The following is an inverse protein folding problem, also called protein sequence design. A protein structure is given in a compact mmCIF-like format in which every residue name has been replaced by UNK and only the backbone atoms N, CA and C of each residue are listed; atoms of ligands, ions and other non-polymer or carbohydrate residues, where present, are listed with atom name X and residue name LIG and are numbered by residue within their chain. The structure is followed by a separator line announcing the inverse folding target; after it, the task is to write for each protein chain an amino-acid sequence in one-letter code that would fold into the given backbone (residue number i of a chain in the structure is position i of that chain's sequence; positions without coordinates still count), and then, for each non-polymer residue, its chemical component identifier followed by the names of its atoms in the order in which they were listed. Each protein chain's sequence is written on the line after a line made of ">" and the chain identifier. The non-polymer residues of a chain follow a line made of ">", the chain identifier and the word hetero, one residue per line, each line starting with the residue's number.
data_IF_710710302710
#
_entry.id   IF_710710302710
#
_cell.length_a   1.000
_cell.length_b   1.000
_cell.length_c   1.000
_cell.angle_alpha   90.00
_cell.angle_beta   90.00
_cell.angle_gamma   90.00
#
_symmetry.space_group_name_H-M   'P 1'
#
loop_
_entity.id
_entity.type
_entity.pdbx_description
1 polymer ?
#
# COMPACT_ATOMS: atom_id res chain seq x y z
N UNK A 1 -2.28 -41.54 13.81
CA UNK A 1 -1.41 -40.40 14.87
C UNK A 1 -1.84 -38.95 14.25
N UNK A 2 -3.03 -38.20 14.92
CA UNK A 2 -3.33 -36.89 14.28
C UNK A 2 -2.09 -36.37 14.33
N UNK A 3 -2.07 -35.43 13.84
CA UNK A 3 -0.90 -34.43 14.16
C UNK A 3 -2.20 -33.26 14.09
N UNK A 4 -1.77 -32.61 14.98
CA UNK A 4 -2.70 -31.30 15.61
C UNK A 4 -2.10 -30.24 15.75
N UNK A 5 -2.06 -29.09 14.73
CA UNK A 5 -0.87 -28.10 14.86
C UNK A 5 -1.00 -27.16 16.15
N UNK A 6 -0.19 -26.66 16.87
CA UNK A 6 -0.55 -25.89 17.90
C UNK A 6 -0.68 -24.51 17.75
N UNK A 7 -1.42 -24.30 16.78
CA UNK A 7 -1.93 -23.15 16.38
C UNK A 7 -3.65 -23.75 15.47
N UNK A 8 -4.28 -23.06 15.43
CA UNK A 8 -5.61 -23.13 14.58
C UNK A 8 -5.10 -22.86 13.64
N UNK A 9 -5.52 -23.17 12.22
CA UNK A 9 -5.48 -23.09 10.90
C UNK A 9 -6.40 -21.68 11.04
N UNK A 10 -6.22 -20.35 11.16
CA UNK A 10 -6.89 -19.49 11.11
C UNK A 10 -5.68 -18.32 10.23
N UNK A 11 -6.59 -17.36 10.09
CA UNK A 11 -5.76 -15.97 9.33
C UNK A 11 -4.70 -15.58 10.23
N UNK A 12 -3.46 -16.33 11.18
CA UNK A 12 -2.80 -15.99 11.77
C UNK A 12 -1.82 -15.43 11.11
N UNK A 13 -1.24 -14.21 10.93
CA UNK A 13 0.10 -14.13 10.24
C UNK A 13 1.29 -13.94 11.03
N UNK A 14 2.23 -14.77 10.83
CA UNK A 14 3.22 -15.39 11.49
C UNK A 14 4.32 -14.49 11.14
N UNK A 15 3.90 -13.44 10.53
CA UNK A 15 5.60 -12.54 10.24
C UNK A 15 4.97 -11.03 10.80
N UNK A 16 3.55 -10.54 11.24
CA UNK A 16 3.33 -9.90 11.72
C UNK A 16 3.32 -9.66 13.52
N UNK A 17 3.48 -10.71 13.66
CA UNK A 17 3.62 -11.32 15.46
C UNK A 17 4.89 -10.51 16.01
N UNK A 18 4.61 -9.64 17.39
CA UNK A 18 5.26 -8.43 17.65
C UNK A 18 6.62 -7.94 17.02
N UNK A 19 6.14 -7.85 16.00
CA UNK A 19 6.72 -6.75 14.82
C UNK A 19 5.76 -5.36 14.58
N UNK A 20 6.00 -3.98 14.44
CA UNK A 20 5.13 -2.78 13.87
C UNK A 20 5.72 -2.54 12.82
N UNK A 21 4.97 -1.83 11.99
CA UNK A 21 4.67 -1.35 10.67
C UNK A 21 6.22 -1.08 10.03
N UNK A 22 6.66 -1.29 8.92
CA UNK A 22 8.24 -0.67 8.57
C UNK A 22 8.19 0.68 7.82
N UNK A 23 7.30 1.45 8.76
CA UNK A 23 7.30 2.68 8.26
C UNK A 23 7.70 3.52 7.11
N UNK A 24 8.83 3.13 7.09
CA UNK A 24 9.92 4.06 5.53
C UNK A 24 9.58 3.19 4.50
N UNK A 25 8.93 1.68 4.45
CA UNK A 25 8.95 1.24 2.89
C UNK A 25 7.23 1.66 2.54
N UNK A 26 6.53 1.49 3.82
CA UNK A 26 5.41 1.77 3.63
C UNK A 26 4.79 3.63 2.61
N UNK A 27 5.62 4.35 3.52
CA UNK A 27 5.76 5.78 2.87
C UNK A 27 6.74 5.51 1.37
N UNK A 28 7.71 4.61 1.17
CA UNK A 28 8.34 4.96 -0.11
C UNK A 28 7.43 4.18 -1.32
N UNK A 29 6.64 3.47 -0.66
CA UNK A 29 5.52 2.90 -1.76
C UNK A 29 4.51 3.30 -2.24
N UNK A 30 3.60 4.09 -1.37
CA UNK A 30 2.44 5.01 -1.00
C UNK A 30 2.95 5.95 -1.68
N UNK A 31 4.25 6.68 -2.19
CA UNK A 31 4.63 7.84 -2.11
C UNK A 31 4.95 7.87 -4.18
N UNK A 32 5.51 6.31 -4.41
CA UNK A 32 5.64 5.67 -5.74
C UNK A 32 3.97 5.70 -6.36
N UNK A 33 3.56 5.07 -5.26
CA UNK A 33 1.98 5.13 -5.96
C UNK A 33 1.19 6.13 -6.57
N UNK A 34 1.20 7.24 -5.78
CA UNK A 34 0.96 8.32 -5.91
C UNK A 34 1.43 9.22 -6.86
N UNK A 35 2.86 8.84 -6.99
CA UNK A 35 3.20 9.91 -8.25
C UNK A 35 2.51 9.03 -9.23
N UNK A 36 2.70 7.66 -9.75
CA UNK A 36 2.06 6.90 -10.98
C UNK A 36 0.75 7.52 -11.20
N UNK A 37 -0.21 7.57 -10.03
CA UNK A 37 -1.50 8.13 -10.59
C UNK A 37 -2.02 9.36 -10.75
N UNK A 38 -1.01 10.43 -10.03
CA UNK A 38 -0.87 11.66 -10.87
C UNK A 38 -0.85 11.72 -12.70
N UNK A 39 0.81 11.05 -13.04
CA UNK A 39 0.95 11.06 -13.89
C UNK A 39 0.27 10.20 -15.06
N UNK A 40 -0.37 9.51 -14.50
CA UNK A 40 -1.51 8.75 -15.49
C UNK A 40 -2.71 9.41 -15.44
N UNK A 41 -2.95 10.06 -14.38
CA UNK A 41 -4.46 10.77 -14.35
C UNK A 41 -4.42 12.01 -15.26
N UNK A 42 -3.20 12.56 -15.30
CA UNK A 42 -2.88 13.68 -16.52
C UNK A 42 -2.67 13.55 -17.78
N UNK A 43 -1.56 12.32 -17.76
CA UNK A 43 -2.04 11.72 -19.06
C UNK A 43 -3.23 11.15 -19.72
N UNK A 44 -4.01 10.75 -18.89
CA UNK A 44 -5.44 10.41 -19.51
C UNK A 44 -6.51 11.58 -19.82
N UNK A 45 -6.06 12.78 -19.41
CA UNK A 45 -6.82 14.16 -19.99
C UNK A 45 -5.77 15.12 -20.66
N UNK A 46 -4.56 13.92 -21.82
CA UNK A 46 -3.67 14.82 -22.05
C UNK A 46 -3.29 15.63 -21.51
N UNK A 47 -2.73 15.80 -20.68
CA UNK A 47 -2.35 17.24 -19.70
C UNK A 47 -1.54 17.26 -19.24
N UNK A 48 0.00 17.13 -19.23
CA UNK A 48 0.69 17.03 -18.04
C UNK A 48 1.17 18.15 -17.34
N UNK A 49 0.20 19.27 -17.28
CA UNK A 49 0.51 19.88 -16.77
C UNK A 49 0.14 20.37 -15.17
N UNK A 50 -0.77 19.50 -15.08
CA UNK A 50 -1.59 19.14 -14.37
C UNK A 50 -0.84 18.12 -13.27
N UNK A 51 0.38 17.32 -13.60
CA UNK A 51 0.79 16.65 -12.46
C UNK A 51 1.21 17.13 -11.09
N UNK A 52 1.77 18.15 -11.31
CA UNK A 52 2.45 19.10 -9.57
C UNK A 52 1.14 19.04 -8.93
N UNK A 53 -0.30 19.25 -9.69
CA UNK A 53 -1.26 19.53 -8.89
C UNK A 53 -1.82 18.30 -8.30
N UNK A 54 -2.23 17.39 -8.81
CA UNK A 54 -2.14 16.01 -8.40
C UNK A 54 -1.38 15.72 -7.78
N UNK A 55 0.09 15.39 -7.63
CA UNK A 55 0.92 15.13 -7.11
C UNK A 55 0.73 15.65 -5.51
N UNK A 56 0.58 17.35 -5.52
CA UNK A 56 0.32 17.58 -4.55
C UNK A 56 -1.14 17.20 -3.60
N UNK A 57 -2.10 17.18 -4.19
CA UNK A 57 -3.85 16.45 -3.91
C UNK A 57 -3.82 15.16 -3.19
N UNK A 58 -2.58 14.10 -4.06
CA UNK A 58 -2.34 13.00 -3.75
C UNK A 58 -1.61 12.71 -2.42
N UNK A 59 -0.69 13.47 -2.47
CA UNK A 59 0.64 13.45 -1.11
C UNK A 59 -0.35 13.95 0.30
N UNK A 60 -0.99 15.15 0.19
CA UNK A 60 -1.68 15.85 1.07
C UNK A 60 -2.78 14.46 1.43
N UNK A 61 -3.41 13.76 0.80
CA UNK A 61 -4.89 13.09 0.68
C UNK A 61 -4.05 11.66 1.62
N UNK A 62 -2.96 11.30 1.17
CA UNK A 62 -2.02 9.99 1.42
C UNK A 62 -1.52 10.24 3.14
N UNK A 63 -1.28 11.43 3.22
CA UNK A 63 -0.75 11.70 4.48
C UNK A 63 -1.45 11.84 5.47
N UNK A 64 -2.55 12.79 5.04
CA UNK A 64 -3.70 12.48 6.16
C UNK A 64 -4.60 11.35 6.24
N UNK A 65 -4.90 10.63 5.28
CA UNK A 65 -5.35 9.08 5.46
C UNK A 65 -4.25 8.41 6.32
N UNK A 66 -3.07 8.34 6.03
CA UNK A 66 -1.78 7.68 7.04
C UNK A 66 -1.99 8.26 8.68
N UNK A 67 -2.04 9.75 8.99
CA UNK A 67 -2.28 9.90 10.04
C UNK A 67 -3.98 9.74 11.14
N UNK A 68 -4.75 9.70 10.14
CA UNK A 68 -6.21 8.81 10.10
C UNK A 68 -6.34 7.95 10.73
N UNK A 69 -5.43 6.68 9.51
CA UNK A 69 -5.66 5.52 10.08
C UNK A 69 -4.59 5.40 11.50
N UNK A 70 -3.57 5.77 11.46
CA UNK A 70 -2.74 5.72 12.65
C UNK A 70 -2.79 5.65 13.88
N UNK A 71 -4.07 6.99 13.99
CA UNK A 71 -4.87 7.98 14.81
C UNK A 71 -5.47 6.53 15.38
N UNK A 72 -6.72 5.98 14.59
CA UNK A 72 -7.65 4.83 14.96
C UNK A 72 -7.10 3.75 15.29
N UNK A 73 -6.05 2.99 14.81
CA UNK A 73 -5.19 1.75 14.58
C UNK A 73 -3.98 1.32 15.80
N UNK A 74 -3.69 2.76 17.25
CA UNK A 74 -2.79 2.91 17.67
C UNK A 74 -1.88 1.72 18.53
N UNK A 75 -2.41 0.46 18.66
CA UNK A 75 -2.27 -0.98 19.16
C UNK A 75 -1.42 -2.03 18.39
N UNK A 76 -2.33 -2.06 16.80
CA UNK A 76 -1.93 -3.07 15.90
C UNK A 76 -1.59 -2.76 14.74
N UNK A 77 -0.84 -1.44 14.78
CA UNK A 77 -0.51 -1.14 13.55
C UNK A 77 0.18 -2.41 12.14
N UNK A 78 -0.55 -2.62 11.07
CA UNK A 78 -0.18 -3.51 10.42
C UNK A 78 -0.42 -2.94 8.89
N UNK A 79 -0.58 -1.87 8.09
CA UNK A 79 -1.20 -0.82 7.43
C UNK A 79 -0.17 -0.91 5.98
N UNK A 80 0.89 -2.10 6.37
CA UNK A 80 1.59 -2.68 5.07
C UNK A 80 0.51 -3.90 4.45
N UNK A 81 -0.38 -4.30 5.42
CA UNK A 81 -1.18 -5.60 4.94
C UNK A 81 -2.64 -4.84 4.46
N UNK A 82 -2.67 -6.07 3.20
CA UNK A 82 -3.75 -5.26 2.27
C UNK A 82 -4.95 -5.07 3.13
N UNK A 83 -5.66 -6.19 3.85
CA UNK A 83 -6.69 -6.50 4.48
C UNK A 83 -6.53 -6.34 6.23
N UNK A 84 -7.37 -5.80 6.77
CA UNK A 84 -8.08 -4.99 6.69
C UNK A 84 -7.48 -3.49 7.07
N UNK A 85 -6.15 -3.10 7.58
CA UNK A 85 -5.57 -1.97 7.93
C UNK A 85 -4.76 -1.24 6.65
N UNK A 86 -4.66 -1.56 5.83
CA UNK A 86 -4.05 -0.98 4.20
C UNK A 86 -5.71 -0.49 3.56
N UNK A 87 -6.74 -1.55 3.52
CA UNK A 87 -7.99 -1.04 2.60
C UNK A 87 -8.76 0.59 3.82
N UNK A 88 -8.40 1.18 4.93
CA UNK A 88 -8.71 2.17 5.58
C UNK A 88 -7.38 3.18 4.66
N UNK A 89 -6.55 3.24 4.90
CA UNK A 89 -5.79 4.18 4.21
C UNK A 89 -6.33 4.37 2.46
N UNK A 90 -6.71 3.27 2.07
CA UNK A 90 -6.91 3.46 0.46
C UNK A 90 -8.29 3.75 0.16
N UNK A 91 -8.96 3.72 1.08
CA UNK A 91 -10.51 4.48 0.59
C UNK A 91 -10.57 5.68 1.76
N UNK A 92 -9.44 6.15 2.39
CA UNK A 92 -9.25 7.65 3.05
C UNK A 92 -8.57 8.60 2.22
N UNK A 93 -7.53 7.77 1.39
CA UNK A 93 -6.98 8.68 0.81
C UNK A 93 -7.79 8.68 -1.03
N UNK A 94 -8.67 7.84 -0.91
CA UNK A 94 -9.29 8.10 -2.13
C UNK A 94 -11.02 9.12 -2.14
N UNK A 95 -11.13 9.04 -0.77
CA UNK A 95 -12.18 10.03 -0.65
C UNK A 95 -11.60 11.70 -0.27
N UNK A 96 -10.18 11.50 0.85
CA UNK A 96 -9.67 12.90 0.30
C UNK A 96 -9.57 13.59 -1.11
N UNK A 97 -8.48 12.70 -1.75
CA UNK A 97 -7.68 13.25 -2.86
C UNK A 97 -9.53 13.45 -4.22
N UNK A 98 -10.20 12.65 -4.34
CA UNK A 98 -11.30 12.96 -4.94
C UNK A 98 -11.80 14.00 -4.08
N UNK A 99 -12.53 14.44 -3.36
CA UNK A 99 -12.86 15.78 -2.57
C UNK A 99 -11.89 17.10 -3.18
N UNK A 100 -10.70 16.84 -2.56
CA UNK A 100 -9.43 17.81 -3.39
C UNK A 100 -9.51 18.07 -4.59
N UNK A 101 -9.82 16.99 -5.56
CA UNK A 101 -9.86 17.51 -7.15
C UNK A 101 -11.58 18.02 -7.24
N UNK A 102 -12.55 17.63 -6.40
CA UNK A 102 -14.14 18.41 -6.73
C UNK A 102 -13.89 19.75 -6.24
N UNK A 103 -13.28 20.41 -4.95
CA UNK A 103 -13.38 21.40 -4.57
C UNK A 103 -12.14 22.13 -5.49
N UNK A 104 -11.40 22.05 -5.98
CA UNK A 104 -10.13 22.25 -7.01
C UNK A 104 -11.27 22.80 -8.30
N UNK A 105 -11.91 21.84 -8.71
CA UNK A 105 -13.01 22.28 -9.48
C UNK A 105 -13.83 23.34 -9.67
N UNK A 106 -14.22 23.45 -8.13
CA UNK A 106 -15.12 24.39 -7.91
C UNK A 106 -14.48 25.62 -7.90
N UNK A 107 -13.35 25.57 -8.11
CA UNK A 107 -12.52 27.03 -7.92
C UNK A 107 -11.76 27.47 -9.19
N UNK A 108 -12.99 26.90 -10.41
CA UNK A 108 -12.61 27.05 -11.76
C UNK A 108 -11.37 26.79 -12.66
N UNK A 109 -10.50 25.28 -12.19
CA UNK A 109 -9.71 24.73 -12.34
C UNK A 109 -9.52 23.61 -13.20
N UNK A 110 -10.84 22.84 -13.65
CA UNK A 110 -10.77 21.44 -13.94
C UNK A 110 -12.15 21.06 -14.57
N UNK A 111 -12.42 20.64 -15.30
CA UNK A 111 -13.65 19.96 -16.48
C UNK A 111 -15.20 19.69 -15.40
N UNK A 112 -16.46 19.56 -15.91
CA UNK A 112 -17.14 19.95 -14.81
C UNK A 112 -17.59 18.39 -14.89
N UNK A 113 -18.89 18.25 -14.72
CA UNK A 113 -19.54 17.13 -13.21
C UNK A 113 -18.79 15.60 -13.69
N UNK A 114 -19.13 15.60 -15.21
CA UNK A 114 -18.87 14.00 -15.87
C UNK A 114 -17.41 14.03 -15.69
N UNK A 115 -16.72 14.66 -15.30
CA UNK A 115 -14.78 14.81 -15.15
C UNK A 115 -14.51 14.20 -14.04
N UNK A 116 -15.69 14.97 -13.50
CA UNK A 116 -15.04 14.22 -11.81
C UNK A 116 -15.78 13.12 -11.48
N UNK A 117 -16.60 12.40 -12.10
CA UNK A 117 -17.03 11.40 -11.78
C UNK A 117 -16.10 9.79 -12.31
N UNK A 118 -15.54 10.13 -13.45
CA UNK A 118 -14.71 9.82 -14.47
C UNK A 118 -13.16 9.74 -13.65
N UNK A 119 -12.76 10.67 -13.04
CA UNK A 119 -11.58 11.00 -11.93
C UNK A 119 -11.85 10.08 -11.10
N UNK A 120 -12.75 10.17 -9.90
CA UNK A 120 -12.85 9.31 -8.98
C UNK A 120 -12.81 7.82 -9.28
N UNK A 121 -13.54 7.55 -10.32
CA UNK A 121 -13.64 5.66 -10.65
C UNK A 121 -12.06 5.43 -10.72
N UNK A 122 -11.48 6.58 -12.20
CA UNK A 122 -10.32 5.59 -12.47
C UNK A 122 -9.08 6.02 -10.97
N UNK A 123 -9.50 6.88 -10.09
CA UNK A 123 -8.44 7.20 -8.59
C UNK A 123 -9.00 6.07 -8.10
N UNK A 124 -10.37 5.67 -8.10
CA UNK A 124 -10.12 4.54 -7.09
C UNK A 124 -9.68 2.71 -7.54
N UNK A 125 -10.10 2.65 -8.96
CA UNK A 125 -9.01 1.90 -9.76
C UNK A 125 -7.62 1.68 -9.50
N UNK A 126 -6.82 2.79 -9.51
CA UNK A 126 -5.22 2.99 -9.38
C UNK A 126 -4.83 2.59 -8.66
N UNK A 127 -5.61 3.22 -7.33
CA UNK A 127 -5.50 2.71 -5.55
C UNK A 127 -5.46 1.92 -5.55
N UNK A 128 -6.61 0.72 -6.05
CA UNK A 128 -6.62 -0.58 -5.46
C UNK A 128 -5.53 -1.31 -6.53
N UNK A 129 -4.91 -1.25 -7.64
CA UNK A 129 -4.34 -1.41 -8.20
C UNK A 129 -2.42 -1.32 -7.57
N UNK A 130 -2.62 0.35 -7.67
CA UNK A 130 -0.70 0.30 -6.97
C UNK A 130 -0.87 0.38 -5.54
N UNK A 131 -1.77 0.81 -4.96
CA UNK A 131 -1.64 0.64 -3.34
C UNK A 131 -2.14 -0.64 -2.91
N UNK A 132 -2.93 -1.12 -3.55
CA UNK A 132 -3.08 -2.43 -3.03
C UNK A 132 -2.43 -3.84 -3.41
N UNK A 133 -2.07 -3.16 -4.61
CA UNK A 133 -1.12 -4.64 -5.37
C UNK A 133 0.16 -4.26 -4.81
N UNK A 134 0.66 -3.57 -4.30
CA UNK A 134 2.42 -3.69 -3.40
C UNK A 134 2.00 -4.60 -2.18
N UNK A 135 0.83 -4.18 -1.24
CA UNK A 135 0.34 -4.45 -0.21
C UNK A 135 0.27 -6.42 -0.40
N UNK A 136 -0.36 -6.40 -1.19
CA UNK A 136 -0.81 -8.35 -1.49
C UNK A 136 0.70 -8.75 -1.91
N UNK A 137 1.54 -8.00 -2.92
CA UNK A 137 3.09 -8.81 -2.97
C UNK A 137 3.68 -8.71 -1.68
N UNK A 138 3.87 -7.95 -0.96
CA UNK A 138 4.51 -8.00 0.34
C UNK A 138 3.84 -8.96 0.91
N UNK A 139 2.64 -9.07 1.07
CA UNK A 139 2.09 -9.95 2.36
C UNK A 139 2.50 -11.86 1.22
N UNK A 140 2.40 -11.78 -0.22
CA UNK A 140 3.17 -12.98 -0.37
C UNK A 140 4.61 -12.94 -0.41
N UNK A 141 5.25 -12.00 -0.71
CA UNK A 141 6.74 -12.25 -0.52
C UNK A 141 6.97 -12.74 1.16
N UNK A 142 6.75 -12.32 2.08
CA UNK A 142 6.37 -12.37 3.38
C UNK A 142 5.57 -13.50 3.71
N UNK A 143 4.80 -14.40 3.16
CA UNK A 143 3.66 -15.69 3.19
C UNK A 143 5.18 -16.63 3.03
N UNK A 144 5.80 -16.60 1.87
CA UNK A 144 6.81 -16.99 0.74
C UNK A 144 7.94 -17.21 1.89
N UNK A 145 8.67 -16.46 2.41
CA UNK A 145 9.85 -16.21 3.36
C UNK A 145 9.73 -16.98 4.96
N UNK A 146 7.96 -17.12 5.57
CA UNK A 146 7.70 -17.59 6.45
C UNK A 146 7.43 -19.07 5.62
N UNK A 147 7.32 -19.74 4.81
CA UNK A 147 7.35 -21.07 4.28
C UNK A 147 8.61 -22.07 3.92
N UNK A 148 9.77 -21.16 4.40
CA UNK A 148 10.80 -21.52 4.22
C UNK A 148 11.14 -21.71 5.74
N UNK A 149 11.71 -23.07 6.06
CA UNK A 149 11.90 -23.32 7.33
C UNK A 149 13.41 -23.05 7.67
N UNK A 150 13.35 -21.89 8.69
CA UNK A 150 15.08 -21.28 9.55
C UNK A 150 16.34 -22.41 9.68
N UNK A 151 15.64 -23.71 9.47
CA UNK A 151 16.96 -24.32 9.44
C UNK A 151 17.31 -24.92 7.90
N UNK A 152 16.44 -24.92 6.95
CA UNK A 152 16.81 -25.13 5.66
C UNK A 152 18.29 -23.79 5.04
N UNK A 153 17.38 -22.69 5.84
CA UNK A 153 18.24 -20.99 5.68
C UNK A 153 19.74 -21.97 6.25
N UNK A 154 19.59 -22.53 7.28
CA UNK A 154 20.94 -22.01 8.62
C UNK A 154 21.68 -23.25 7.90
N UNK A 155 21.43 -24.94 7.08
CA UNK A 155 21.93 -25.11 6.74
C UNK A 155 22.66 -24.99 5.25
N UNK A 156 22.12 -24.11 4.52
CA UNK A 156 22.57 -23.63 2.89
C UNK A 156 23.72 -22.97 3.51
N UNK A 157 23.44 -21.66 4.47
CA UNK A 157 24.40 -21.49 5.28
C UNK A 157 26.09 -21.70 5.33
N UNK A 158 26.32 -23.20 6.38
CA UNK A 158 26.62 -24.03 6.53
C UNK A 158 27.34 -24.46 5.31
N UNK A 159 26.52 -25.25 4.71
CA UNK A 159 27.66 -25.00 2.53
C UNK A 159 28.21 -24.42 2.47
N UNK A 160 27.50 -23.08 2.29
CA UNK A 160 28.44 -21.70 1.63
C UNK A 160 29.29 -21.89 2.11
N UNK A 161 29.73 -21.77 3.67
CA UNK A 161 30.96 -21.50 4.07
C UNK A 161 31.76 -22.44 3.98
N UNK A 162 31.44 -23.74 4.11
CA UNK A 162 32.58 -25.04 3.72
C UNK A 162 33.15 -24.93 2.29
N UNK A 163 32.14 -24.46 1.40
CA UNK A 163 32.72 -24.55 -0.09
C UNK A 163 33.99 -23.39 -0.12
N UNK A 164 33.63 -22.04 0.85
CA UNK A 164 34.70 -21.34 0.56
C UNK A 164 36.32 -21.44 1.54
N UNK A 165 36.13 -22.34 2.10
CA UNK A 165 37.01 -22.48 2.97
C UNK A 165 38.00 -23.92 2.12
N UNK A 166 37.41 -24.59 0.92
CA UNK A 166 38.59 -24.98 -0.14
C UNK A 166 38.85 -24.75 -1.12
#
# INVERSE_FOLDING_TARGET
>A
MSYTPPVPDGPDRPWTRGRRTRWWLVLLADTISVALIACFGAASVHDLAQVPGLLVRGAVAVVVAWAVAWLVRRPDDHLEVGWPDGAWVIGLTWALWAGLYVWGGALGAIPGAGGTVSFAVMLAAFLVVFCGGWRSLYGYVKAHDSLVPKGVQRRLDAQSRRDRHL
#
